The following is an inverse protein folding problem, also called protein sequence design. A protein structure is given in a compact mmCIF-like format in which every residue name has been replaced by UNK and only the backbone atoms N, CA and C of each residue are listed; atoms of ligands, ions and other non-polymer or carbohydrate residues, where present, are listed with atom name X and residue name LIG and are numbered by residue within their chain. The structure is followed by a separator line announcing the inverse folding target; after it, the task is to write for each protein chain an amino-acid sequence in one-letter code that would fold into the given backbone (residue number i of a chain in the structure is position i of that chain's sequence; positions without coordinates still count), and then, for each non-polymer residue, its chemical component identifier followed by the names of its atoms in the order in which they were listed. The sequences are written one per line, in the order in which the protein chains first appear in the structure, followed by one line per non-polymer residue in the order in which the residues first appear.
data_IF_701567461521
#
_entry.id   IF_701567461521
#
_cell.length_a   1.000
_cell.length_b   1.000
_cell.length_c   1.000
_cell.angle_alpha   90.00
_cell.angle_beta   90.00
_cell.angle_gamma   90.00
#
_symmetry.space_group_name_H-M   'P 1'
#
loop_
_entity.id
_entity.type
_entity.pdbx_description
1 polymer ?
#
# COMPACT_ATOMS: atom_id res chain seq x y z
N UNK A 1 30.17 43.23 -10.90
CA UNK A 1 30.41 43.83 -12.18
C UNK A 1 29.38 43.32 -12.75
N UNK A 2 27.96 44.58 -13.20
CA UNK A 2 26.74 44.74 -13.28
C UNK A 2 27.15 44.80 -15.49
N UNK A 3 27.08 43.97 -16.42
CA UNK A 3 27.10 44.05 -17.75
C UNK A 3 25.50 44.10 -18.16
N UNK A 4 25.12 45.06 -18.59
CA UNK A 4 23.82 45.71 -19.86
C UNK A 4 24.02 45.63 -21.00
N UNK A 5 23.70 44.75 -22.03
CA UNK A 5 23.50 45.18 -23.01
C UNK A 5 22.24 44.74 -23.66
N UNK A 6 21.24 46.13 -24.15
CA UNK A 6 19.98 45.93 -24.88
C UNK A 6 20.00 45.95 -26.60
N UNK A 7 19.38 45.47 -27.16
CA UNK A 7 18.86 45.97 -28.36
C UNK A 7 18.90 44.69 -28.78
N UNK A 8 17.92 44.07 -30.07
CA UNK A 8 17.05 44.80 -31.02
C UNK A 8 16.07 44.32 -31.02
N UNK A 9 15.03 44.81 -31.61
CA UNK A 9 13.92 44.57 -32.05
C UNK A 9 13.47 43.80 -33.65
N UNK A 10 12.59 42.93 -33.20
CA UNK A 10 12.08 42.95 -34.78
C UNK A 10 9.97 42.53 -34.90
N UNK A 11 9.64 43.11 -34.18
CA UNK A 11 8.23 43.58 -34.24
C UNK A 11 7.43 42.94 -35.94
N UNK A 12 7.84 41.35 -35.92
CA UNK A 12 6.39 41.08 -37.30
C UNK A 12 4.95 40.56 -37.00
N UNK A 13 4.59 41.80 -36.91
CA UNK A 13 2.76 41.62 -36.69
C UNK A 13 2.04 40.82 -38.11
N UNK A 14 2.04 39.59 -37.98
CA UNK A 14 1.07 39.38 -39.13
C UNK A 14 -0.42 38.35 -38.26
N UNK A 15 -1.35 39.41 -38.49
CA UNK A 15 -2.93 39.13 -38.17
C UNK A 15 -3.06 37.20 -38.84
N UNK A 16 -3.83 36.80 -38.18
CA UNK A 16 -4.35 35.78 -38.19
C UNK A 16 -5.36 35.78 -37.11
N UNK A 17 -6.51 36.39 -37.29
CA UNK A 17 -7.36 35.97 -35.97
C UNK A 17 -8.19 34.67 -36.26
N UNK A 18 -8.49 33.79 -35.61
CA UNK A 18 -9.22 32.54 -35.54
C UNK A 18 -9.47 32.06 -34.20
N UNK A 19 -10.59 32.46 -33.76
CA UNK A 19 -11.24 31.85 -32.95
C UNK A 19 -12.00 30.59 -32.83
N UNK A 20 -10.72 29.82 -32.58
CA UNK A 20 -11.10 28.62 -32.22
C UNK A 20 -10.65 27.37 -30.98
N UNK A 21 -11.05 28.46 -29.94
CA UNK A 21 -10.77 27.73 -28.53
C UNK A 21 -12.13 26.66 -28.58
N UNK A 22 -11.88 25.18 -28.95
CA UNK A 22 -12.43 24.07 -28.95
C UNK A 22 -11.31 23.28 -28.99
N UNK A 23 -10.84 22.80 -28.06
CA UNK A 23 -10.03 21.68 -27.94
C UNK A 23 -9.52 21.56 -26.33
N UNK A 24 -10.28 21.24 -25.47
CA UNK A 24 -9.58 20.22 -24.65
C UNK A 24 -8.81 20.29 -23.68
N UNK A 25 -8.89 20.99 -22.42
CA UNK A 25 -7.89 21.18 -21.15
C UNK A 25 -7.70 19.35 -21.47
N UNK A 26 -6.20 18.97 -21.61
CA UNK A 26 -6.17 17.60 -21.11
C UNK A 26 -6.35 17.87 -19.09
N UNK A 27 -7.53 16.81 -18.91
CA UNK A 27 -7.99 16.67 -17.50
C UNK A 27 -6.37 16.81 -16.50
N UNK A 28 -6.38 17.43 -15.47
CA UNK A 28 -5.35 17.83 -14.59
C UNK A 28 -5.66 15.91 -14.55
N UNK A 29 -4.62 15.01 -14.64
CA UNK A 29 -5.11 14.21 -14.09
C UNK A 29 -5.23 13.84 -12.51
N UNK A 30 -6.34 14.03 -12.42
CA UNK A 30 -6.69 14.02 -10.66
C UNK A 30 -6.63 12.20 -10.72
N UNK A 31 -5.50 11.83 -9.98
CA UNK A 31 -5.29 10.51 -9.56
C UNK A 31 -6.37 10.42 -8.89
N UNK A 32 -7.17 9.54 -9.56
CA UNK A 32 -8.72 8.71 -9.42
C UNK A 32 -8.16 7.69 -8.05
N UNK A 33 -7.97 8.09 -6.83
CA UNK A 33 -8.12 7.67 -5.67
C UNK A 33 -8.85 6.15 -5.99
N UNK A 34 -7.33 5.19 -6.64
CA UNK A 34 -8.30 3.51 -6.76
C UNK A 34 -8.39 3.30 -5.18
N UNK A 35 -9.05 3.83 -4.43
CA UNK A 35 -9.33 3.29 -3.19
C UNK A 35 -10.37 2.37 -3.44
N UNK A 36 -10.26 1.09 -3.15
CA UNK A 36 -11.05 0.02 -2.73
C UNK A 36 -10.24 -1.17 -2.87
N UNK A 37 -9.14 -1.61 -3.18
CA UNK A 37 -8.18 -3.10 -2.76
C UNK A 37 -7.70 -3.21 -1.68
N UNK A 38 -8.25 -3.08 -0.63
CA UNK A 38 -7.26 -3.62 0.78
C UNK A 38 -8.49 -4.02 1.69
N UNK A 39 -9.69 -4.34 1.64
CA UNK A 39 -9.88 -5.47 2.58
C UNK A 39 -10.24 -6.90 2.83
N UNK A 40 -9.78 -7.37 1.61
CA UNK A 40 -9.98 -8.78 1.30
C UNK A 40 -9.12 -9.74 1.99
N UNK A 41 -7.76 -8.95 2.14
CA UNK A 41 -6.36 -10.04 2.48
C UNK A 41 -6.70 -10.40 3.93
N UNK A 42 -7.42 -9.80 4.90
CA UNK A 42 -7.68 -9.99 6.34
C UNK A 42 -8.51 -11.04 6.57
N UNK A 43 -9.72 -10.96 5.89
CA UNK A 43 -11.12 -11.70 5.87
C UNK A 43 -10.58 -13.20 5.43
N UNK A 44 -9.66 -13.53 3.81
CA UNK A 44 -9.38 -14.52 3.63
C UNK A 44 -8.37 -15.22 4.64
N UNK A 45 -7.54 -14.92 5.94
CA UNK A 45 -6.81 -15.08 6.15
C UNK A 45 -7.67 -15.38 7.73
N UNK A 46 -8.25 -15.05 8.42
CA UNK A 46 -9.16 -15.24 9.68
C UNK A 46 -10.11 -16.47 9.60
N UNK A 47 -10.82 -16.67 7.65
CA UNK A 47 -11.54 -17.71 7.63
C UNK A 47 -10.01 -18.98 7.38
N UNK A 48 -8.80 -19.00 7.02
CA UNK A 48 -7.91 -19.93 7.05
C UNK A 48 -7.38 -19.99 8.26
N UNK A 49 -7.73 -19.50 9.33
CA UNK A 49 -7.45 -19.75 10.81
C UNK A 49 -8.40 -20.55 11.37
N UNK A 50 -9.79 -20.26 11.10
CA UNK A 50 -11.20 -20.95 11.53
C UNK A 50 -10.98 -22.35 11.37
N UNK A 51 -10.94 -21.98 9.73
CA UNK A 51 -11.25 -23.22 8.69
C UNK A 51 -10.01 -24.88 9.71
N UNK A 52 -8.66 -24.04 9.68
CA UNK A 52 -7.52 -25.05 10.53
C UNK A 52 -7.82 -25.25 11.65
N UNK A 53 -8.78 -24.47 12.57
CA UNK A 53 -9.29 -24.80 14.04
C UNK A 53 -10.13 -25.94 13.81
N UNK A 54 -10.84 -25.69 12.77
CA UNK A 54 -12.29 -27.28 12.56
C UNK A 54 -11.41 -28.08 11.96
N UNK A 55 -10.21 -28.07 11.22
CA UNK A 55 -9.60 -29.17 10.87
C UNK A 55 -8.60 -29.67 11.87
N UNK A 56 -8.44 -29.52 13.07
CA UNK A 56 -7.53 -29.77 14.18
C UNK A 56 -5.92 -29.22 14.03
N UNK A 57 -5.91 -28.54 12.88
CA UNK A 57 -4.30 -28.60 12.67
C UNK A 57 -4.09 -27.23 13.28
N UNK A 58 -5.02 -26.17 13.49
CA UNK A 58 -4.45 -25.34 15.19
C UNK A 58 -5.32 -24.88 16.01
N UNK A 59 -4.96 -24.94 17.35
CA UNK A 59 -5.83 -24.57 18.03
C UNK A 59 -6.48 -23.31 18.55
N UNK A 60 -7.48 -22.83 19.12
CA UNK A 60 -8.36 -21.72 19.16
C UNK A 60 -7.88 -20.39 19.45
N UNK A 61 -6.35 -20.71 20.48
CA UNK A 61 -5.59 -19.73 20.89
C UNK A 61 -4.67 -19.31 20.25
N UNK A 62 -4.31 -20.42 19.50
CA UNK A 62 -2.85 -20.17 18.01
C UNK A 62 -3.93 -19.23 16.96
N UNK A 63 -4.78 -19.59 16.77
CA UNK A 63 -6.12 -18.66 15.58
C UNK A 63 -5.81 -17.01 16.18
N UNK A 64 -6.17 -17.16 17.41
CA UNK A 64 -6.78 -15.71 18.19
C UNK A 64 -5.36 -15.16 18.12
N UNK A 65 -4.20 -15.63 18.44
CA UNK A 65 -2.79 -14.98 18.23
C UNK A 65 -2.42 -14.60 16.92
N UNK A 66 -2.33 -15.62 16.11
CA UNK A 66 -1.94 -14.84 14.51
C UNK A 66 -3.08 -14.11 14.22
N UNK A 67 -4.38 -13.91 14.60
CA UNK A 67 -5.08 -12.88 13.50
C UNK A 67 -4.52 -11.77 14.72
N UNK A 68 -4.65 -11.50 16.17
CA UNK A 68 -4.02 -10.38 16.63
C UNK A 68 -2.50 -9.71 16.04
N UNK A 69 -1.67 -10.78 16.23
CA UNK A 69 -0.23 -10.34 15.41
C UNK A 69 -0.43 -9.95 13.91
N UNK A 70 -1.20 -10.18 13.32
CA UNK A 70 -1.65 -9.88 11.65
C UNK A 70 -2.29 -8.44 12.25
N UNK A 71 -3.06 -8.50 12.62
CA UNK A 71 -3.60 -7.01 12.77
C UNK A 71 -2.53 -6.10 13.68
N UNK A 72 -1.69 -6.50 14.60
CA UNK A 72 -0.58 -5.45 14.82
C UNK A 72 0.08 -5.06 14.04
N UNK A 73 0.62 -5.96 13.02
CA UNK A 73 1.52 -6.12 11.89
C UNK A 73 1.18 -4.93 11.32
N UNK A 74 -0.56 -4.65 10.82
CA UNK A 74 -1.27 -4.17 9.44
C UNK A 74 -1.27 -2.64 10.68
N UNK A 75 -1.33 -2.31 11.81
CA UNK A 75 -1.50 -1.29 12.22
C UNK A 75 -0.36 -0.43 12.64
N UNK A 76 0.72 -1.19 12.65
CA UNK A 76 2.34 -0.83 12.72
C UNK A 76 2.34 -0.42 11.19
N UNK A 77 2.35 -0.97 9.96
CA UNK A 77 2.60 -0.63 8.86
C UNK A 77 1.92 0.63 8.51
N UNK A 78 0.30 0.54 8.95
CA UNK A 78 -0.35 1.95 8.99
C UNK A 78 0.10 3.06 9.80
N UNK A 79 0.42 2.99 10.85
CA UNK A 79 1.13 4.34 11.99
C UNK A 79 2.33 4.75 11.11
N UNK A 80 3.49 3.82 10.78
CA UNK A 80 4.72 4.06 10.11
C UNK A 80 4.04 4.79 8.39
N UNK A 81 3.20 4.47 7.99
CA UNK A 81 3.13 5.19 6.30
C UNK A 81 2.37 6.73 7.02
N UNK A 82 1.33 6.85 8.37
CA UNK A 82 1.22 8.09 9.01
C UNK A 82 2.02 8.46 9.24
N UNK A 83 3.37 8.43 10.04
CA UNK A 83 4.34 9.03 10.31
C UNK A 83 5.35 9.83 9.04
N UNK A 84 5.09 9.06 7.80
CA UNK A 84 5.79 9.17 6.93
C UNK A 84 4.96 9.87 5.25
N UNK A 85 4.03 10.55 5.87
CA UNK A 85 3.18 10.88 4.97
C UNK A 85 2.72 10.37 3.97
N UNK A 86 1.97 9.29 4.55
CA UNK A 86 1.08 8.48 3.94
C UNK A 86 1.66 7.25 3.33
N UNK A 87 3.19 7.56 3.08
CA UNK A 87 3.74 6.50 2.27
C UNK A 87 5.16 5.37 3.12
N UNK A 88 5.09 4.45 3.35
CA UNK A 88 6.44 3.47 3.62
C UNK A 88 7.64 4.04 2.72
N UNK A 89 8.66 4.09 3.92
CA UNK A 89 10.46 4.27 3.04
C UNK A 89 10.06 2.76 2.75
N UNK A 90 11.52 2.81 1.29
CA UNK A 90 12.02 1.60 1.18
C UNK A 90 12.69 0.71 2.16
N UNK A 91 12.99 0.87 3.09
CA UNK A 91 14.01 0.16 4.22
C UNK A 91 12.27 -0.25 5.23
N UNK A 92 11.75 0.55 5.54
CA UNK A 92 9.96 0.18 6.17
C UNK A 92 9.12 -0.83 5.66
N UNK A 93 9.12 -1.00 3.86
CA UNK A 93 8.69 -1.82 2.50
C UNK A 93 9.43 -3.19 3.31
N UNK A 94 10.63 -2.98 3.57
CA UNK A 94 11.79 -4.64 3.31
C UNK A 94 11.34 -4.92 5.03
N UNK A 95 11.50 -3.97 5.40
CA UNK A 95 11.11 -4.56 6.94
C UNK A 95 10.02 -5.61 7.12
N UNK A 96 8.47 -4.79 6.65
CA UNK A 96 7.01 -4.86 6.41
C UNK A 96 7.34 -6.33 5.94
N UNK A 97 7.87 -6.60 4.78
CA UNK A 97 7.97 -7.84 3.69
C UNK A 97 8.31 -8.71 4.73
N UNK A 98 9.78 -8.39 5.88
CA UNK A 98 10.61 -9.55 5.99
C UNK A 98 9.66 -9.62 7.47
N UNK A 99 8.95 -8.89 8.77
CA UNK A 99 8.12 -9.41 9.07
C UNK A 99 6.67 -10.39 9.03
N UNK A 100 6.43 -10.05 7.52
CA UNK A 100 5.03 -10.97 6.76
C UNK A 100 5.32 -12.06 6.66
N UNK A 101 6.72 -12.51 6.33
CA UNK A 101 7.26 -13.38 5.77
C UNK A 101 7.62 -14.39 6.98
N UNK A 102 8.73 -13.51 7.56
CA UNK A 102 8.37 -14.90 9.28
C UNK A 102 7.09 -15.04 9.63
N UNK A 103 5.85 -13.96 9.61
CA UNK A 103 4.52 -14.84 10.33
C UNK A 103 4.20 -15.70 9.49
N UNK A 104 4.14 -15.91 8.25
CA UNK A 104 3.66 -16.43 6.97
C UNK A 104 4.32 -17.97 7.47
N UNK A 105 6.00 -17.98 7.57
CA UNK A 105 6.13 -18.99 8.06
C UNK A 105 6.16 -20.05 9.14
N UNK A 106 6.13 -18.74 10.09
CA UNK A 106 5.35 -18.87 11.41
C UNK A 106 3.43 -19.56 11.35
N UNK A 107 3.27 -19.19 11.15
CA UNK A 107 1.68 -19.82 10.69
C UNK A 107 1.85 -21.10 10.05
N UNK A 108 2.60 -21.07 9.03
CA UNK A 108 2.67 -22.44 7.72
C UNK A 108 3.17 -23.87 8.69
N UNK A 109 4.39 -23.16 9.60
CA UNK A 109 5.04 -24.28 10.57
C UNK A 109 3.83 -25.19 11.60
N UNK A 110 2.95 -23.89 12.29
CA UNK A 110 1.99 -23.93 13.19
C UNK A 110 1.00 -24.90 12.53
N UNK A 111 0.55 -24.72 11.07
CA UNK A 111 -0.20 -25.56 10.53
C UNK A 111 -0.26 -27.11 9.63
N UNK A 112 1.10 -26.87 9.59
CA UNK A 112 2.15 -28.14 9.52
C UNK A 112 2.44 -29.29 10.69
N UNK A 113 2.53 -28.87 11.58
CA UNK A 113 2.79 -29.29 12.91
C UNK A 113 1.51 -29.79 13.54
N UNK A 114 0.69 -31.11 13.66
CA UNK A 114 -0.45 -31.12 13.77
C UNK A 114 -0.45 -30.45 15.18
N UNK A 115 -1.14 -29.81 15.85
CA UNK A 115 -1.44 -28.88 17.16
C UNK A 115 -0.82 -30.56 18.11
N UNK A 116 0.14 -29.96 18.49
CA UNK A 116 0.69 -31.20 19.03
C UNK A 116 -0.40 -31.38 20.81
N UNK A 117 -0.89 -32.44 20.47
CA UNK A 117 -2.67 -33.12 21.16
C UNK A 117 -1.96 -32.55 22.88
N UNK A 118 -1.82 -32.10 23.32
CA UNK A 118 -1.72 -32.04 24.74
C UNK A 118 -3.19 -32.48 25.28
N UNK A 119 -3.06 -33.51 25.72
CA UNK A 119 -4.12 -34.48 26.21
C UNK A 119 -5.06 -34.07 27.03
#
# INVERSE_FOLDING_TARGET
MRSKLTLSAAVASLLFAAPVFAAETPPAATKECRGERKHHGFKRMEHRFDRAVEEGRLTREQADQFAAEAKQLREEARAQREANGGQLTPEQKDQFKQRRQAFRQKVHAAMKAPAAQGV
#
